data_IF_552742418005
#
_entry.id   IF_552742418005
#
_cell.length_a   1.000
_cell.length_b   1.000
_cell.length_c   1.000
_cell.angle_alpha   90.00
_cell.angle_beta   90.00
_cell.angle_gamma   90.00
#
_symmetry.space_group_name_H-M   'P 1'
#
loop_
_entity.id
_entity.type
_entity.pdbx_description
1 polymer ?
#
# COMPACT_ATOMS: atom_id res chain seq x y z
N UNK A 1 3.27 41.93 26.80
CA UNK A 1 3.12 40.01 27.68
C UNK A 1 3.29 38.94 27.23
N UNK A 2 3.86 38.28 26.39
CA UNK A 2 3.43 37.13 25.36
C UNK A 2 2.72 35.67 26.13
N UNK A 3 1.91 35.47 26.30
CA UNK A 3 1.64 33.82 26.45
C UNK A 3 2.39 32.73 25.16
N UNK A 4 3.29 32.32 25.35
CA UNK A 4 3.01 30.87 24.36
C UNK A 4 2.35 29.78 24.74
N UNK A 5 1.34 29.57 24.03
CA UNK A 5 0.22 27.90 24.16
C UNK A 5 1.15 26.89 23.07
N UNK A 6 1.62 26.65 23.20
CA UNK A 6 2.41 25.35 22.41
C UNK A 6 1.58 24.40 22.11
N UNK A 7 1.13 23.78 20.49
CA UNK A 7 0.42 22.56 20.39
C UNK A 7 1.00 21.60 21.04
N UNK A 8 0.17 20.28 21.95
CA UNK A 8 0.23 19.04 22.31
C UNK A 8 0.19 18.36 20.85
N UNK A 9 0.74 17.94 20.65
CA UNK A 9 0.39 16.72 19.52
C UNK A 9 0.51 15.25 20.41
N UNK A 10 -0.69 14.48 19.88
CA UNK A 10 -0.87 13.57 20.24
C UNK A 10 -0.90 12.34 19.31
N UNK A 11 0.51 11.27 19.34
CA UNK A 11 0.32 10.55 18.40
C UNK A 11 0.25 8.91 19.18
N UNK A 12 0.03 7.88 19.14
CA UNK A 12 -0.35 6.82 19.84
C UNK A 12 0.77 5.97 19.44
N UNK A 13 2.23 6.22 19.67
CA UNK A 13 2.92 4.85 19.24
C UNK A 13 2.73 3.95 20.24
N UNK A 14 2.36 2.92 19.67
CA UNK A 14 2.42 1.49 20.19
C UNK A 14 3.63 0.79 20.61
N UNK A 15 3.89 0.59 21.99
CA UNK A 15 5.30 0.22 21.80
C UNK A 15 5.12 -1.58 22.41
N UNK A 16 5.35 -2.07 21.72
CA UNK A 16 5.51 -3.71 21.78
C UNK A 16 6.22 -4.28 22.38
N UNK A 17 5.80 -4.29 23.81
CA UNK A 17 7.39 -4.36 24.29
C UNK A 17 7.68 -6.05 24.50
N UNK A 18 7.46 -6.69 23.48
CA UNK A 18 8.48 -8.18 22.70
C UNK A 18 9.69 -8.68 24.04
N UNK A 19 9.24 -9.34 24.68
CA UNK A 19 10.51 -9.95 25.74
C UNK A 19 11.20 -10.71 25.12
N UNK A 20 12.73 -10.60 24.61
CA UNK A 20 13.48 -11.14 23.78
C UNK A 20 13.49 -12.39 24.44
N UNK A 21 13.04 -13.96 23.64
CA UNK A 21 13.18 -14.80 24.76
C UNK A 21 15.19 -15.29 24.31
N UNK A 22 15.35 -16.00 25.52
CA UNK A 22 16.57 -16.56 25.57
C UNK A 22 16.45 -17.90 24.52
N UNK A 23 18.14 -17.94 23.80
CA UNK A 23 17.87 -19.04 23.12
C UNK A 23 18.31 -20.24 23.73
N UNK A 24 17.85 -21.77 23.25
CA UNK A 24 18.60 -22.80 24.01
C UNK A 24 20.06 -23.10 24.49
N UNK A 25 20.46 -22.60 23.25
CA UNK A 25 22.40 -22.81 23.73
C UNK A 25 22.70 -21.91 24.73
N UNK A 26 21.95 -20.84 25.44
CA UNK A 26 22.05 -20.63 26.67
C UNK A 26 22.05 -20.98 28.54
N UNK A 27 20.94 -21.92 28.26
CA UNK A 27 20.41 -23.03 29.10
C UNK A 27 21.89 -23.95 29.69
N UNK A 28 22.51 -24.32 28.80
CA UNK A 28 23.29 -25.75 28.68
C UNK A 28 24.91 -25.00 29.83
N UNK A 29 24.93 -24.08 30.19
CA UNK A 29 26.53 -23.28 30.76
C UNK A 29 26.35 -23.26 31.88
N UNK A 30 25.30 -23.92 33.11
CA UNK A 30 25.61 -23.30 34.21
C UNK A 30 24.82 -24.41 35.27
N UNK A 31 25.48 -25.45 35.07
CA UNK A 31 25.12 -26.43 36.27
C UNK A 31 26.56 -27.60 36.32
N UNK A 32 27.62 -26.74 36.82
CA UNK A 32 29.30 -27.87 37.03
C UNK A 32 29.87 -27.50 38.46
N UNK A 33 30.08 -28.30 39.05
CA UNK A 33 31.01 -28.27 40.68
C UNK A 33 30.48 -27.98 41.90
N UNK A 34 30.89 -28.72 42.90
CA UNK A 34 30.33 -29.07 44.41
C UNK A 34 29.02 -29.91 44.34
N UNK A 35 28.79 -31.43 44.81
CA UNK A 35 30.58 -32.36 45.42
C UNK A 35 30.13 -31.79 47.44
N UNK A 36 29.82 -32.78 48.09
CA UNK A 36 30.94 -32.98 48.97
C UNK A 36 30.60 -34.46 50.08
N UNK A 37 31.35 -35.04 50.64
CA UNK A 37 30.67 -35.67 51.98
C UNK A 37 30.08 -37.16 52.02
N UNK A 38 30.77 -38.52 51.95
CA UNK A 38 30.30 -39.69 52.57
C UNK A 38 29.92 -39.43 53.66
N UNK A 39 29.61 -41.25 53.80
CA UNK A 39 30.34 -41.76 55.46
C UNK A 39 30.48 -43.01 55.31
N UNK A 40 30.72 -43.68 56.07
CA UNK A 40 31.38 -45.46 56.30
C UNK A 40 30.46 -46.14 56.72
N UNK A 41 30.28 -47.69 56.62
CA UNK A 41 31.52 -48.12 56.46
C UNK A 41 30.61 -49.53 55.37
N UNK A 42 31.35 -51.07 55.59
CA UNK A 42 31.85 -51.86 56.04
C UNK A 42 32.61 -53.08 55.36
N UNK A 43 33.32 -53.81 55.98
CA UNK A 43 34.77 -54.90 55.19
C UNK A 43 34.03 -56.35 55.61
N UNK A 44 34.86 -57.49 54.91
CA UNK A 44 35.25 -58.63 54.94
C UNK A 44 36.07 -59.32 53.80
N UNK A 45 37.10 -59.88 54.45
CA UNK A 45 38.30 -60.30 53.70
C UNK A 45 37.42 -61.68 52.71
N UNK A 46 39.14 -62.00 51.65
CA UNK A 46 40.36 -61.66 51.47
C UNK A 46 41.16 -62.90 50.83
N UNK A 47 42.48 -62.25 49.89
CA UNK A 47 43.25 -63.07 49.84
C UNK A 47 43.26 -64.08 48.83
N UNK A 48 44.36 -64.29 48.03
CA UNK A 48 45.88 -64.64 48.30
C UNK A 48 46.57 -64.42 47.26
N UNK A 49 47.98 -64.12 47.13
CA UNK A 49 48.99 -64.50 46.58
C UNK A 49 49.12 -64.71 45.00
N UNK A 50 49.15 -63.77 44.05
CA UNK A 50 50.76 -63.56 43.38
C UNK A 50 51.83 -64.49 42.03
N UNK A 51 52.09 -64.05 40.96
CA UNK A 51 52.04 -65.07 39.79
C UNK A 51 52.45 -64.50 38.65
N UNK A 52 54.13 -64.07 38.72
CA UNK A 52 54.26 -63.61 37.63
C UNK A 52 53.76 -62.33 36.49
N UNK A 53 54.48 -60.92 36.69
CA UNK A 53 53.92 -59.93 35.75
C UNK A 53 54.28 -60.38 34.31
N UNK A 54 53.26 -61.12 33.11
CA UNK A 54 53.12 -61.07 31.60
C UNK A 54 53.14 -59.37 31.53
N UNK A 55 53.95 -58.79 30.63
CA UNK A 55 53.77 -57.82 30.14
C UNK A 55 52.03 -57.82 29.71
N UNK A 56 51.13 -56.97 29.36
CA UNK A 56 49.94 -56.71 29.11
C UNK A 56 50.29 -56.90 27.53
N UNK A 57 51.10 -56.64 27.13
CA UNK A 57 51.42 -56.55 25.42
C UNK A 57 51.74 -58.29 25.07
N UNK A 58 52.48 -58.84 25.73
CA UNK A 58 52.99 -60.20 25.77
C UNK A 58 51.66 -61.17 26.07
N UNK A 59 50.48 -60.89 26.82
CA UNK A 59 49.33 -61.42 27.12
C UNK A 59 48.75 -61.45 25.91
N UNK A 60 48.32 -60.79 25.59
CA UNK A 60 47.39 -60.33 24.35
C UNK A 60 48.49 -60.85 23.37
N UNK A 61 49.92 -61.07 23.09
CA UNK A 61 50.43 -61.55 22.18
C UNK A 61 50.70 -62.98 22.04
N UNK A 62 50.35 -63.42 23.02
CA UNK A 62 49.67 -64.84 23.19
C UNK A 62 48.69 -65.26 22.65
N UNK A 63 47.94 -64.89 23.03
CA UNK A 63 46.57 -65.19 22.82
C UNK A 63 46.09 -65.56 21.23
N UNK A 64 46.88 -64.83 20.01
CA UNK A 64 47.02 -65.11 19.09
C UNK A 64 47.73 -66.49 17.91
N UNK A 65 48.71 -66.64 18.97
CA UNK A 65 49.69 -67.70 18.74
C UNK A 65 49.00 -69.17 18.14
N UNK A 66 48.04 -69.38 18.73
CA UNK A 66 46.92 -70.41 18.27
C UNK A 66 46.03 -70.41 17.29
N UNK A 67 45.92 -69.21 16.55
CA UNK A 67 44.75 -69.01 15.48
C UNK A 67 45.31 -69.10 14.26
N UNK A 68 45.38 -70.57 13.98
CA UNK A 68 45.26 -71.11 12.65
C UNK A 68 44.10 -70.55 11.53
N UNK A 69 44.66 -70.00 10.92
CA UNK A 69 43.23 -69.91 9.96
C UNK A 69 42.75 -70.75 9.13
N UNK A 70 43.66 -71.54 8.48
CA UNK A 70 43.55 -73.00 7.83
C UNK A 70 42.25 -73.84 8.28
N UNK A 71 41.72 -73.63 9.13
CA UNK A 71 40.51 -74.22 9.47
C UNK A 71 38.82 -73.74 9.24
N UNK A 72 39.19 -72.99 7.84
CA UNK A 72 38.52 -72.26 6.89
C UNK A 72 38.38 -72.82 6.22
N UNK A 73 38.01 -74.12 5.77
CA UNK A 73 37.16 -74.78 4.70
C UNK A 73 35.91 -75.18 4.60
N UNK A 74 35.12 -74.21 3.87
CA UNK A 74 33.79 -74.78 3.98
C UNK A 74 32.84 -76.18 3.12
N UNK A 75 32.28 -76.93 4.31
CA UNK A 75 31.61 -78.06 4.11
C UNK A 75 30.56 -77.67 3.39
N UNK A 76 30.46 -78.07 2.27
CA UNK A 76 29.41 -78.82 1.58
C UNK A 76 27.76 -78.69 1.77
N UNK A 77 27.10 -77.64 1.19
CA UNK A 77 25.17 -77.59 1.15
C UNK A 77 24.47 -78.56 1.37
N UNK A 78 24.09 -78.25 2.61
CA UNK A 78 22.21 -78.94 2.57
C UNK A 78 21.33 -78.20 2.85
N UNK A 79 20.28 -78.71 2.43
CA UNK A 79 19.08 -77.74 1.89
C UNK A 79 18.08 -78.42 3.42
N UNK A 80 17.97 -76.99 4.49
CA UNK A 80 16.66 -77.77 5.36
C UNK A 80 16.25 -76.26 5.73
N UNK A 81 15.23 -76.12 6.34
CA UNK A 81 14.72 -75.16 6.96
C UNK A 81 15.11 -73.63 7.38
N UNK A 82 14.88 -72.61 6.91
CA UNK A 82 15.38 -71.10 7.44
C UNK A 82 14.17 -70.85 8.75
N UNK A 83 15.26 -71.28 10.06
CA UNK A 83 14.74 -69.88 10.95
C UNK A 83 16.27 -69.12 11.68
N UNK A 84 15.84 -68.31 11.17
CA UNK A 84 16.21 -67.28 12.11
C UNK A 84 16.37 -66.92 13.55
N UNK A 85 17.09 -67.92 14.25
CA UNK A 85 16.82 -67.29 15.39
C UNK A 85 17.43 -65.73 16.14
N UNK A 86 16.58 -65.12 15.79
CA UNK A 86 16.60 -63.49 16.31
C UNK A 86 16.91 -63.63 17.92
N UNK A 87 18.16 -63.49 18.02
CA UNK A 87 18.87 -62.97 19.54
C UNK A 87 18.16 -61.92 20.07
N UNK A 88 16.73 -62.39 20.80
CA UNK A 88 16.62 -61.64 21.91
C UNK A 88 17.61 -61.03 22.91
N UNK A 89 17.97 -59.71 23.27
CA UNK A 89 18.76 -59.65 24.09
C UNK A 89 18.45 -59.69 25.46
N UNK A 90 18.83 -59.87 26.75
CA UNK A 90 18.22 -60.51 27.88
C UNK A 90 18.00 -58.78 28.68
N UNK A 91 16.66 -58.31 28.82
CA UNK A 91 16.55 -57.43 29.39
C UNK A 91 16.94 -56.83 30.48
N UNK A 92 17.31 -55.60 30.26
CA UNK A 92 18.23 -55.03 31.47
C UNK A 92 17.52 -55.09 32.94
N UNK A 93 18.30 -55.18 33.92
CA UNK A 93 17.58 -55.48 35.45
C UNK A 93 16.70 -54.30 35.87
N UNK A 94 16.69 -52.94 35.67
CA UNK A 94 15.57 -52.12 35.55
C UNK A 94 14.30 -52.12 34.93
N UNK A 95 14.12 -52.82 33.28
CA UNK A 95 12.69 -53.09 33.04
C UNK A 95 12.19 -54.05 33.30
N UNK A 96 12.88 -55.50 34.42
CA UNK A 96 12.13 -56.18 35.59
C UNK A 96 11.75 -55.90 36.18
N UNK A 97 12.75 -54.37 37.15
CA UNK A 97 12.28 -53.94 38.06
C UNK A 97 10.85 -53.24 37.49
N UNK A 98 10.85 -52.31 36.87
CA UNK A 98 9.39 -51.68 36.22
C UNK A 98 8.74 -52.06 36.02
N UNK A 99 8.65 -53.75 34.87
CA UNK A 99 7.67 -54.95 34.65
C UNK A 99 7.01 -55.05 36.20
N UNK A 100 8.06 -55.54 37.27
CA UNK A 100 7.67 -56.06 38.42
C UNK A 100 6.70 -55.01 39.34
N UNK A 101 6.86 -53.61 39.14
CA UNK A 101 6.00 -52.00 40.11
C UNK A 101 4.76 -52.35 39.08
N UNK A 102 5.03 -52.29 37.82
CA UNK A 102 3.74 -52.21 36.65
C UNK A 102 2.83 -53.61 37.39
N UNK A 103 3.24 -54.25 37.38
CA UNK A 103 2.85 -56.00 38.36
C UNK A 103 1.61 -55.60 39.30
N UNK A 104 2.67 -54.97 40.52
CA UNK A 104 2.16 -54.78 41.83
C UNK A 104 0.98 -53.18 41.50
N UNK A 105 0.96 -53.11 40.64
CA UNK A 105 -0.14 -51.55 40.37
C UNK A 105 0.82 -50.13 40.52
N UNK A 106 1.73 -50.42 41.27
CA UNK A 106 2.54 -49.08 41.06
C UNK A 106 2.89 -48.35 39.69
N UNK A 107 2.14 -47.45 39.29
CA UNK A 107 2.22 -46.15 38.43
C UNK A 107 3.11 -45.78 38.54
N UNK A 108 4.44 -45.43 37.44
CA UNK A 108 5.02 -44.47 36.63
C UNK A 108 5.04 -43.37 37.24
N UNK A 109 5.93 -42.14 37.28
CA UNK A 109 5.39 -40.70 37.38
C UNK A 109 5.06 -40.49 36.20
N UNK A 110 5.33 -40.61 34.75
CA UNK A 110 5.02 -40.32 33.47
C UNK A 110 4.03 -41.04 33.22
N UNK A 111 3.34 -41.93 33.74
CA UNK A 111 1.88 -42.40 33.33
C UNK A 111 0.98 -41.71 33.81
N UNK A 112 0.91 -41.36 35.45
CA UNK A 112 -0.06 -40.47 36.33
C UNK A 112 0.25 -39.06 35.37
N UNK A 113 1.47 -38.66 34.70
CA UNK A 113 1.11 -37.45 34.31
C UNK A 113 0.53 -37.58 33.02
N UNK A 114 0.50 -38.70 31.83
CA UNK A 114 -0.36 -38.52 30.71
C UNK A 114 -1.73 -38.69 30.94
N UNK A 115 -2.27 -39.83 32.12
CA UNK A 115 -3.34 -40.18 32.48
C UNK A 115 -3.98 -38.53 32.93
N UNK A 116 -3.47 -37.98 33.46
CA UNK A 116 -3.58 -36.40 34.58
C UNK A 116 -3.88 -35.71 32.88
N UNK A 117 -3.04 -35.65 31.80
CA UNK A 117 -3.29 -34.69 30.93
C UNK A 117 -4.87 -35.21 29.98
N UNK A 118 -4.81 -37.06 29.91
CA UNK A 118 -5.92 -37.19 29.00
C UNK A 118 -7.31 -37.15 30.22
N UNK A 119 -7.64 -37.12 31.01
CA UNK A 119 -8.56 -36.64 31.93
C UNK A 119 -8.86 -35.28 32.11
N UNK A 120 -7.53 -34.38 31.93
CA UNK A 120 -7.69 -32.96 31.68
C UNK A 120 -8.50 -32.69 30.06
N UNK A 121 -7.91 -33.02 28.86
CA UNK A 121 -9.06 -33.42 27.74
C UNK A 121 -10.35 -33.89 27.51
N UNK A 122 -10.47 -34.74 28.14
CA UNK A 122 -11.72 -35.35 28.11
C UNK A 122 -12.71 -33.96 29.31
N UNK A 123 -12.05 -33.69 30.04
CA UNK A 123 -12.94 -32.48 30.84
C UNK A 123 -13.39 -31.26 30.27
N UNK A 124 -11.91 -30.77 29.15
CA UNK A 124 -12.41 -30.02 28.64
C UNK A 124 -13.15 -30.27 26.88
N UNK A 125 -13.35 -31.22 26.42
CA UNK A 125 -14.09 -32.14 25.53
C UNK A 125 -15.16 -31.68 25.53
N UNK A 126 -15.81 -32.12 26.78
CA UNK A 126 -17.19 -32.19 27.88
C UNK A 126 -17.42 -31.10 27.62
N UNK A 127 -16.85 -29.90 28.75
CA UNK A 127 -17.39 -29.00 28.83
C UNK A 127 -17.83 -27.86 27.19
N UNK A 128 -16.68 -28.11 26.11
CA UNK A 128 -17.26 -27.95 24.95
C UNK A 128 -18.21 -28.50 24.16
N UNK A 129 -18.75 -29.40 24.43
CA UNK A 129 -20.15 -30.50 24.01
C UNK A 129 -21.24 -29.81 24.84
N UNK A 130 -21.00 -29.34 25.94
CA UNK A 130 -21.70 -28.41 26.74
C UNK A 130 -21.84 -27.29 26.26
N UNK A 131 -21.16 -26.39 25.68
CA UNK A 131 -21.09 -25.36 24.91
C UNK A 131 -21.84 -25.25 23.41
N UNK A 132 -22.98 -25.45 23.69
CA UNK A 132 -24.50 -25.20 22.68
C UNK A 132 -24.07 -24.34 21.49
N UNK A 133 -23.40 -24.44 20.18
CA UNK A 133 -22.68 -23.62 19.30
C UNK A 133 -24.05 -22.81 19.02
N UNK A 134 -23.69 -21.61 18.99
CA UNK A 134 -24.81 -20.36 18.74
C UNK A 134 -23.67 -19.26 18.19
N UNK A 135 -24.11 -18.48 16.73
CA UNK A 135 -23.44 -17.72 16.21
C UNK A 135 -23.11 -16.70 17.21
N UNK A 136 -21.96 -15.73 17.12
CA UNK A 136 -22.02 -14.67 17.73
C UNK A 136 -23.21 -13.64 17.56
N UNK A 137 -23.59 -12.63 18.14
CA UNK A 137 -24.89 -12.08 17.87
C UNK A 137 -23.76 -10.51 17.04
N UNK A 138 -24.56 -10.39 15.93
CA UNK A 138 -23.72 -9.77 15.07
C UNK A 138 -23.21 -7.67 15.97
N UNK A 139 -22.13 -7.16 15.49
CA UNK A 139 -22.00 -6.65 16.45
C UNK A 139 -22.96 -5.42 16.37
N UNK A 140 -22.53 -4.43 17.46
CA UNK A 140 -23.53 -3.31 17.55
C UNK A 140 -23.31 -2.51 16.35
N UNK A 141 -22.36 -2.10 15.83
CA UNK A 141 -22.32 -1.02 14.75
C UNK A 141 -22.69 -1.50 13.93
N UNK A 142 -23.44 -3.04 13.04
CA UNK A 142 -24.54 -3.40 12.37
C UNK A 142 -25.72 -3.03 12.27
N UNK A 143 -26.00 -2.94 13.45
CA UNK A 143 -27.46 -1.87 14.06
C UNK A 143 -27.58 -0.98 13.64
N UNK A 144 -26.42 0.10 13.65
CA UNK A 144 -26.45 1.98 13.79
C UNK A 144 -26.60 2.37 12.48
N UNK A 145 -26.92 3.64 12.01
CA UNK A 145 -27.00 4.07 11.07
C UNK A 145 -25.82 4.97 10.48
N UNK A 146 -24.58 4.60 11.13
CA UNK A 146 -23.55 5.03 11.13
C UNK A 146 -23.35 5.68 9.63
N UNK A 147 -24.15 6.52 8.86
CA UNK A 147 -23.80 7.07 7.38
C UNK A 147 -23.17 8.40 7.64
N UNK A 148 -23.81 9.29 8.60
CA UNK A 148 -23.60 10.41 8.97
C UNK A 148 -21.96 10.68 9.56
N UNK A 149 -21.45 9.84 10.52
CA UNK A 149 -20.25 9.45 11.27
C UNK A 149 -19.30 9.46 9.86
N UNK A 150 -19.51 8.29 8.57
CA UNK A 150 -18.80 7.81 7.54
C UNK A 150 -18.30 9.23 6.40
N UNK A 151 -19.73 9.93 6.58
CA UNK A 151 -19.82 11.13 5.38
C UNK A 151 -18.66 11.98 6.52
N UNK A 152 -18.65 12.01 7.64
CA UNK A 152 -17.83 13.33 7.97
C UNK A 152 -15.87 12.89 8.29
N UNK A 153 -15.83 11.13 8.32
CA UNK A 153 -14.69 11.06 8.31
C UNK A 153 -14.15 10.92 6.72
N UNK A 154 -15.21 10.92 5.86
CA UNK A 154 -14.80 10.74 4.70
C UNK A 154 -14.22 12.08 4.03
N UNK A 155 -15.12 13.25 4.76
CA UNK A 155 -15.00 14.90 4.29
C UNK A 155 -13.44 15.03 5.03
N UNK A 156 -12.93 14.69 6.35
CA UNK A 156 -11.89 15.30 6.88
C UNK A 156 -10.63 13.96 5.89
N UNK A 157 -11.02 12.90 5.94
CA UNK A 157 -9.87 12.53 4.64
C UNK A 157 -9.49 13.54 3.39
N UNK A 158 -10.64 14.02 2.68
CA UNK A 158 -10.77 14.90 1.76
C UNK A 158 -10.17 16.10 1.89
N UNK A 159 -10.22 16.59 3.06
CA UNK A 159 -9.98 17.78 3.78
C UNK A 159 -7.95 17.42 3.82
N UNK A 160 -7.99 16.96 4.82
CA UNK A 160 -6.22 16.49 4.76
C UNK A 160 -5.79 16.23 3.61
N UNK A 161 -6.39 15.60 2.76
CA UNK A 161 -5.19 15.18 1.13
C UNK A 161 -5.39 16.56 0.48
N UNK A 162 -6.46 17.21 0.24
CA UNK A 162 -6.16 18.71 -0.19
C UNK A 162 -5.11 19.70 0.25
N UNK A 163 -5.02 19.64 1.91
CA UNK A 163 -4.45 20.54 2.95
C UNK A 163 -2.37 19.77 2.34
N UNK A 164 -2.82 18.77 2.29
CA UNK A 164 -0.93 17.79 1.89
C UNK A 164 -1.08 18.20 1.08
N UNK A 165 -1.84 17.73 -0.17
CA UNK A 165 -1.39 18.53 -1.61
C UNK A 165 -0.98 19.74 -1.80
N UNK A 166 -1.37 20.84 -1.10
CA UNK A 166 -1.36 21.99 -1.18
C UNK A 166 0.09 22.78 -0.54
N UNK A 167 0.58 21.99 0.44
CA UNK A 167 1.46 22.06 0.80
C UNK A 167 3.06 21.14 0.35
N UNK A 168 2.40 20.34 -0.22
CA UNK A 168 3.43 19.72 -1.18
C UNK A 168 3.65 20.22 -2.65
N UNK A 169 2.70 20.99 -3.12
CA UNK A 169 3.04 21.83 -4.25
C UNK A 169 3.76 23.12 -3.66
N UNK A 170 3.51 23.70 -2.85
CA UNK A 170 4.00 25.03 -2.59
C UNK A 170 5.05 24.98 -1.78
N UNK A 171 5.74 23.50 -1.20
CA UNK A 171 7.19 23.27 -0.97
C UNK A 171 7.89 22.76 -2.77
N UNK A 172 7.37 22.46 -3.27
CA UNK A 172 7.46 21.90 -4.88
C UNK A 172 7.83 23.02 -5.71
N UNK A 173 6.89 24.10 -5.64
CA UNK A 173 7.43 25.20 -6.36
C UNK A 173 8.94 26.41 -6.29
N UNK A 174 9.81 26.01 -6.70
CA UNK A 174 10.66 27.11 -6.79
C UNK A 174 10.19 28.35 -7.39
N UNK A 175 9.71 29.41 -6.46
CA UNK A 175 9.23 30.76 -7.40
C UNK A 175 10.52 31.11 -8.26
N UNK A 176 9.66 31.47 -8.94
CA UNK A 176 10.87 32.18 -10.53
C UNK A 176 12.33 33.63 -9.34
N UNK A 177 12.72 33.62 -9.45
CA UNK A 177 13.81 34.59 -9.27
C UNK A 177 13.18 35.89 -9.38
N UNK A 178 12.44 36.27 -10.29
CA UNK A 178 11.54 37.54 -10.95
C UNK A 178 10.73 37.75 -9.50
N UNK A 179 10.19 37.00 -8.86
CA UNK A 179 8.68 37.18 -7.69
C UNK A 179 9.38 37.65 -6.97
N UNK A 180 11.26 37.41 -6.30
CA UNK A 180 11.71 37.81 -5.09
C UNK A 180 12.40 39.60 -5.95
N UNK A 181 12.82 39.68 -6.97
CA UNK A 181 13.39 40.28 -7.80
C UNK A 181 12.43 41.88 -7.88
N UNK A 182 11.08 41.10 -8.63
CA UNK A 182 9.90 42.06 -8.27
C UNK A 182 9.51 42.60 -7.12
N UNK A 183 9.73 42.13 -5.92
CA UNK A 183 9.24 42.36 -4.69
C UNK A 183 10.40 42.93 -4.37
N UNK A 184 11.41 43.04 -3.96
CA UNK A 184 12.49 43.60 -3.99
C UNK A 184 12.58 45.29 -4.90
N UNK A 185 12.06 44.71 -5.78
CA UNK A 185 11.88 46.35 -6.95
C UNK A 185 11.07 47.13 -6.61
N UNK A 186 9.61 46.19 -6.19
CA UNK A 186 8.76 46.79 -5.52
C UNK A 186 8.65 47.43 -3.81
N UNK A 187 9.68 47.04 -2.96
CA UNK A 187 9.96 47.80 -1.86
C UNK A 187 11.12 48.78 -1.67
N UNK A 188 12.01 48.26 -3.16
CA UNK A 188 13.05 49.51 -3.33
C UNK A 188 11.94 51.05 -3.86
N UNK A 189 10.98 50.77 -4.60
CA UNK A 189 10.55 52.03 -4.94
C UNK A 189 9.60 52.58 -3.99
N UNK A 190 8.97 51.72 -3.24
CA UNK A 190 7.91 52.47 -2.03
C UNK A 190 9.46 52.96 -0.92
N UNK A 191 9.70 52.21 -0.69
CA UNK A 191 11.25 53.40 -0.06
C UNK A 191 11.96 54.03 -0.38
N UNK A 192 12.03 54.46 -1.44
CA UNK A 192 12.38 55.97 -2.03
C UNK A 192 11.20 56.86 -2.25
N UNK A 193 10.27 56.11 -2.69
CA UNK A 193 9.06 57.26 -2.29
C UNK A 193 8.59 57.73 -1.07
N UNK A 194 8.73 57.14 -0.27
CA UNK A 194 8.79 57.25 0.79
C UNK A 194 10.22 57.98 1.42
N UNK A 195 11.32 57.72 1.09
CA UNK A 195 12.34 58.87 1.16
C UNK A 195 12.32 60.37 0.34
N UNK A 196 11.52 60.20 -0.59
CA UNK A 196 11.30 61.02 -1.34
C UNK A 196 9.86 62.21 -0.62
N UNK A 197 9.18 61.41 -0.03
CA UNK A 197 8.42 62.40 0.69
C UNK A 197 9.01 62.46 2.03
N UNK A 198 9.59 62.18 2.78
CA UNK A 198 10.13 62.45 3.75
C UNK A 198 11.18 63.94 3.66
N UNK A 199 11.82 64.08 2.51
CA UNK A 199 12.64 64.79 2.47
C UNK A 199 12.29 66.10 1.88
N UNK A 200 11.07 65.53 0.53
CA UNK A 200 9.75 66.76 0.74
C UNK A 200 9.20 67.19 2.07
N UNK A 201 8.85 66.70 2.82
CA UNK A 201 8.36 66.84 4.02
C UNK A 201 9.30 68.28 4.95
N UNK A 202 10.46 67.86 4.76
CA UNK A 202 11.66 68.52 5.61
C UNK A 202 11.99 69.79 4.76
N UNK A 203 12.00 69.72 3.59
CA UNK A 203 12.15 71.20 2.70
C UNK A 203 11.05 71.65 2.83
N UNK A 204 10.27 71.10 2.89
CA UNK A 204 8.74 71.96 3.29
C UNK A 204 8.52 72.65 4.36
N UNK A 205 8.81 71.63 5.73
CA UNK A 205 9.29 72.64 6.64
C UNK A 205 10.17 73.55 7.22
N UNK A 206 11.22 73.53 6.16
CA UNK A 206 12.11 74.76 6.39
C UNK A 206 11.78 75.67 5.23
N UNK A 207 11.08 75.43 4.17
CA UNK A 207 10.54 76.27 3.56
C UNK A 207 9.18 77.12 4.40
N UNK A 208 8.77 76.87 4.95
CA UNK A 208 7.31 76.97 6.42
C UNK A 208 8.42 78.11 7.05
N UNK A 209 9.22 77.03 7.79
CA UNK A 209 10.12 78.21 8.72
C UNK A 209 10.73 79.32 8.10
N UNK A 210 11.22 79.80 6.83
CA UNK A 210 11.83 80.59 6.27
C UNK A 210 10.70 81.47 5.56
N UNK A 211 9.88 81.76 5.60
CA UNK A 211 8.62 82.54 4.60
C UNK A 211 8.91 83.53 3.30
N UNK A 212 9.75 82.94 2.56
CA UNK A 212 10.48 84.13 1.12
C UNK A 212 9.37 84.74 1.28
N UNK A 213 9.55 86.40 1.73
CA UNK A 213 8.57 86.91 1.30
C UNK A 213 9.21 88.39 0.06
N UNK A 214 8.60 87.40 -1.50
CA UNK A 214 9.02 88.02 -2.73
C UNK A 214 8.81 89.50 -3.10
N UNK A 215 9.54 90.23 -3.40
CA UNK A 215 8.74 91.16 -4.33
C UNK A 215 7.31 91.50 -5.05
N UNK A 216 6.93 92.09 -4.93
CA UNK A 216 5.40 91.76 -5.82
C UNK A 216 5.46 91.63 -7.25
N UNK A 217 5.80 90.39 -8.05
CA UNK A 217 5.57 90.29 -9.03
C UNK A 217 5.32 91.53 -10.17
N UNK A 218 6.00 92.09 -11.33
CA UNK A 218 6.01 92.56 -12.01
C UNK A 218 4.50 92.60 -13.04
N UNK A 219 3.70 93.44 -12.96
CA UNK A 219 2.00 93.59 -13.81
C UNK A 219 2.09 92.41 -14.79
N UNK A 220 3.40 93.01 -15.86
CA UNK A 220 3.07 92.39 -17.46
C UNK A 220 3.85 90.55 -17.10
N UNK A 221 3.97 90.05 -15.81
CA UNK A 221 4.32 88.35 -15.53
C UNK A 221 2.91 88.10 -15.17
N UNK A 222 2.07 89.03 -13.90
CA UNK A 222 0.62 88.56 -13.71
C UNK A 222 -0.22 88.65 -14.76
N UNK A 223 0.16 89.51 -15.75
CA UNK A 223 -0.42 89.38 -17.19
C UNK A 223 -0.29 88.48 -18.25
N UNK A 224 1.05 87.63 -18.52
CA UNK A 224 1.57 86.73 -18.59
C UNK A 224 0.76 85.20 -17.92
N UNK A 225 0.23 85.36 -16.32
CA UNK A 225 0.01 84.39 -15.57
C UNK A 225 -1.71 84.89 -15.48
N UNK A 226 -2.28 85.52 -16.44
CA UNK A 226 -3.69 85.52 -16.72
C UNK A 226 -4.09 84.22 -17.44
N UNK A 227 -5.65 83.95 -16.95
CA UNK A 227 -5.97 82.64 -16.72
C UNK A 227 -6.87 82.42 -18.60
N UNK A 228 -6.40 83.52 -18.97
CA UNK A 228 -6.90 83.69 -20.48
C UNK A 228 -6.27 82.78 -21.10
N UNK A 229 -4.81 83.17 -21.39
CA UNK A 229 -4.07 82.38 -22.30
C UNK A 229 -3.91 80.70 -21.42
N UNK A 230 -4.19 80.58 -20.38
CA UNK A 230 -4.42 79.36 -20.06
C UNK A 230 -5.34 78.38 -20.64
N UNK A 231 -6.49 78.70 -20.74
CA UNK A 231 -7.65 78.51 -21.83
C UNK A 231 -7.48 78.71 -23.16
N UNK A 232 -6.56 79.88 -23.54
CA UNK A 232 -6.70 79.52 -24.55
C UNK A 232 -5.69 78.39 -25.11
N UNK A 233 -4.38 77.76 -24.47
CA UNK A 233 -3.27 76.66 -24.57
C UNK A 233 -4.46 75.42 -24.44
N UNK A 234 -5.39 75.44 -23.53
CA UNK A 234 -5.81 74.39 -22.97
C UNK A 234 -7.31 73.91 -24.30
N UNK A 235 -7.96 74.75 -24.82
CA UNK A 235 -8.72 74.81 -26.18
C UNK A 235 -7.90 74.11 -27.24
N UNK A 236 -6.78 75.09 -27.53
CA UNK A 236 -5.51 74.59 -28.57
C UNK A 236 -5.05 73.32 -28.24
N UNK A 237 -4.77 72.63 -27.15
CA UNK A 237 -4.96 71.12 -26.50
C UNK A 237 -6.01 70.53 -26.81
N UNK A 238 -7.25 71.04 -26.71
CA UNK A 238 -8.26 69.98 -26.94
C UNK A 238 -8.45 70.13 -28.63
N UNK A 239 -8.59 70.95 -29.01
CA UNK A 239 -8.65 70.81 -30.28
C UNK A 239 -7.62 69.97 -30.99
N UNK A 240 -6.63 70.24 -30.61
CA UNK A 240 -5.42 69.26 -31.34
C UNK A 240 -5.38 67.45 -30.99
N UNK A 241 -6.81 67.04 -29.78
CA UNK A 241 -6.48 66.00 -29.48
C UNK A 241 -7.84 65.45 -30.03
N UNK A 242 -8.57 66.34 -30.19
CA UNK A 242 -10.21 66.39 -31.24
C UNK A 242 -9.75 65.86 -32.73
N UNK A 243 -8.97 66.78 -33.18
CA UNK A 243 -8.13 66.24 -35.13
C UNK A 243 -7.23 65.01 -34.74
N UNK A 244 -6.49 64.79 -33.65
CA UNK A 244 -5.53 63.50 -33.45
C UNK A 244 -6.62 62.74 -33.44
N UNK A 245 -7.81 62.55 -32.84
CA UNK A 245 -9.03 61.86 -32.49
C UNK A 245 -9.80 61.33 -33.83
N UNK A 246 -9.60 62.10 -34.54
CA UNK A 246 -10.38 61.96 -36.29
C UNK A 246 -9.39 61.56 -36.68
N UNK A 247 -8.41 62.18 -36.94
CA UNK A 247 -7.10 61.21 -38.06
C UNK A 247 -7.30 59.62 -37.98
N UNK A 248 -6.82 59.24 -36.15
CA UNK A 248 -6.90 58.32 -35.81
C UNK A 248 -8.44 57.10 -36.09
N UNK A 249 -9.11 57.79 -35.73
CA UNK A 249 -10.70 56.97 -36.43
C UNK A 249 -10.67 56.98 -37.87
N UNK A 250 -10.43 57.91 -39.05
CA UNK A 250 -10.32 57.84 -40.40
C UNK A 250 -9.33 56.74 -40.67
N UNK A 251 -7.74 56.54 -40.25
CA UNK A 251 -7.48 55.56 -40.40
C UNK A 251 -7.39 54.22 -40.19
N UNK A 252 -7.72 54.05 -39.18
CA UNK A 252 -8.43 53.04 -38.52
C UNK A 252 -10.06 52.56 -38.93
N UNK A 253 -10.64 53.35 -39.55
CA UNK A 253 -12.03 53.33 -40.81
C UNK A 253 -11.56 52.45 -41.98
N UNK A 254 -12.24 50.89 -41.64
CA UNK A 254 -12.34 49.95 -42.70
C UNK A 254 -12.60 50.44 -44.23
N UNK A 255 -12.11 50.04 -45.53
CA UNK A 255 -12.51 50.66 -46.17
C UNK A 255 -14.24 50.64 -47.08
N UNK A 256 -14.19 51.80 -47.85
CA UNK A 256 -16.01 52.18 -48.02
C UNK A 256 -16.40 50.70 -48.26
N UNK A 257 -15.82 49.90 -49.23
CA UNK A 257 -16.39 48.69 -49.89
C UNK A 257 -16.39 47.27 -48.79
N UNK A 258 -15.75 47.28 -47.53
CA UNK A 258 -15.94 46.82 -46.60
C UNK A 258 -17.04 47.11 -45.74
N UNK A 259 -16.93 48.13 -45.15
CA UNK A 259 -18.14 48.91 -44.61
C UNK A 259 -19.63 48.93 -45.41
N UNK A 260 -19.82 49.15 -46.71
CA UNK A 260 -20.56 48.52 -47.39
C UNK A 260 -21.30 47.12 -47.55
N UNK A 261 -20.17 45.86 -47.23
CA UNK A 261 -20.18 44.60 -47.24
C UNK A 261 -20.93 44.24 -45.40
N UNK A 262 -20.20 45.08 -44.41
CA UNK A 262 -20.76 45.03 -43.67
C UNK A 262 -22.33 45.19 -42.81
N UNK A 263 -22.46 45.99 -43.73
CA UNK A 263 -24.12 46.79 -43.46
C UNK A 263 -25.07 45.93 -44.50
N UNK A 264 -24.90 45.29 -45.90
CA UNK A 264 -25.32 44.41 -46.20
C UNK A 264 -25.69 43.34 -45.59
N UNK A 265 -24.18 42.22 -44.96
CA UNK A 265 -24.32 41.38 -44.11
C UNK A 265 -25.08 41.09 -42.76
N UNK A 266 -25.16 42.58 -42.20
CA UNK A 266 -25.54 43.22 -41.13
C UNK A 266 -27.37 42.73 -41.50
N UNK A 267 -27.63 43.35 -42.70
CA UNK A 267 -29.14 43.43 -42.83
C UNK A 267 -29.61 42.17 -43.35
N UNK A 268 -28.77 41.11 -43.86
CA UNK A 268 -28.94 39.85 -43.73
C UNK A 268 -28.87 39.25 -43.09
N UNK A 269 -28.42 39.31 -41.64
CA UNK A 269 -28.28 39.11 -40.29
C UNK A 269 -29.57 39.36 -39.75
N UNK A 270 -29.88 40.59 -39.98
CA UNK A 270 -31.07 41.18 -39.52
C UNK A 270 -32.32 40.22 -39.75
N UNK A 271 -32.63 40.33 -41.26
CA UNK A 271 -33.02 39.28 -42.00
C UNK A 271 -33.49 38.01 -40.98
N UNK A 272 -32.15 37.51 -41.08
CA UNK A 272 -32.08 35.85 -40.46
C UNK A 272 -32.67 35.82 -38.95
N UNK A 273 -32.07 37.02 -38.33
CA UNK A 273 -32.56 36.70 -37.08
C UNK A 273 -34.15 37.36 -36.74
N UNK A 274 -34.77 37.08 -37.61
CA UNK A 274 -36.31 36.72 -37.59
C UNK A 274 -36.84 35.21 -37.48
N UNK A 275 -35.78 34.60 -37.86
CA UNK A 275 -35.52 32.85 -37.06
C UNK A 275 -34.67 33.53 -36.12
N UNK A 276 -34.42 32.93 -35.04
CA UNK A 276 -34.33 32.61 -33.64
C UNK A 276 -33.52 31.25 -33.72
N UNK A 277 -32.15 31.14 -34.66
CA UNK A 277 -31.15 30.02 -34.43
C UNK A 277 -30.39 29.93 -33.23
N UNK A 278 -31.26 30.33 -32.16
CA UNK A 278 -30.53 30.08 -30.50
C UNK A 278 -30.04 28.70 -30.44
N UNK A 279 -28.54 28.68 -30.79
CA UNK A 279 -27.91 27.19 -30.99
C UNK A 279 -27.44 27.19 -29.33
N UNK A 280 -28.45 27.29 -28.66
CA UNK A 280 -28.15 26.76 -27.04
C UNK A 280 -27.98 24.97 -26.99
N UNK A 281 -27.16 24.08 -26.67
CA UNK A 281 -26.68 23.18 -26.68
C UNK A 281 -28.01 23.11 -25.43
N UNK A 282 -28.97 22.00 -25.54
CA UNK A 282 -30.11 21.11 -24.99
C UNK A 282 -29.69 20.55 -23.36
N UNK A 283 -28.58 21.15 -22.64
CA UNK A 283 -28.63 20.90 -21.37
C UNK A 283 -29.78 20.09 -20.64
N UNK A 284 -30.01 19.11 -20.23
CA UNK A 284 -31.17 18.86 -19.49
C UNK A 284 -31.23 19.82 -18.11
N UNK A 285 -31.75 20.92 -18.30
CA UNK A 285 -32.18 21.68 -17.31
C UNK A 285 -32.68 20.74 -15.84
N UNK A 286 -33.40 20.24 -15.77
CA UNK A 286 -34.47 19.34 -15.07
C UNK A 286 -33.58 18.14 -14.58
N UNK A 287 -32.51 18.01 -14.05
CA UNK A 287 -32.18 17.14 -12.78
C UNK A 287 -33.10 16.15 -12.57
N UNK A 288 -33.19 15.06 -12.84
CA UNK A 288 -34.34 13.89 -13.41
C UNK A 288 -34.29 13.67 -11.85
N UNK A 289 -35.48 13.53 -10.81
CA UNK A 289 -35.94 13.29 -9.42
C UNK A 289 -35.07 12.14 -9.05
N UNK A 290 -33.64 11.57 -8.76
CA UNK A 290 -33.15 10.93 -8.58
C UNK A 290 -33.73 10.04 -7.01
N UNK A 291 -34.82 11.01 -6.02
CA UNK A 291 -34.79 10.17 -4.97
C UNK A 291 -36.44 9.96 -5.32
N UNK A 292 -37.32 10.22 -5.95
CA UNK A 292 -38.20 9.78 -6.67
C UNK A 292 -38.38 8.13 -7.65
N UNK A 293 -36.80 8.38 -8.44
CA UNK A 293 -36.49 7.30 -9.11
C UNK A 293 -36.29 6.01 -7.84
N UNK A 294 -35.63 6.44 -6.87
CA UNK A 294 -34.80 5.70 -5.89
C UNK A 294 -36.27 4.97 -5.16
N UNK A 295 -37.05 6.06 -4.38
CA UNK A 295 -38.14 5.54 -4.00
C UNK A 295 -39.14 4.61 -4.38
N UNK A 296 -39.49 4.70 -6.72
CA UNK A 296 -39.74 3.87 -7.05
C UNK A 296 -39.21 2.41 -7.40
N UNK A 297 -38.04 2.09 -7.53
CA UNK A 297 -37.00 1.41 -7.14
C UNK A 297 -37.22 0.55 -6.41
N UNK A 298 -37.33 0.86 -4.87
CA UNK A 298 -37.53 0.09 -3.54
C UNK A 298 -38.94 -0.50 -3.75
N UNK A 299 -40.34 0.29 -4.04
CA UNK A 299 -41.46 -0.51 -3.97
C UNK A 299 -41.28 -1.38 -5.59
N UNK A 300 -40.63 -1.47 -6.12
CA UNK A 300 -40.33 -2.34 -7.13
C UNK A 300 -39.65 -4.00 -6.34
N UNK A 301 -38.15 -3.64 -5.80
CA UNK A 301 -37.90 -4.49 -5.02
C UNK A 301 -38.87 -4.96 -4.24
N UNK A 302 -39.60 -4.26 -3.36
CA UNK A 302 -40.63 -4.48 -2.46
C UNK A 302 -41.63 -5.83 -3.39
N UNK A 303 -42.20 -5.42 -4.02
CA UNK A 303 -42.76 -6.35 -5.19
C UNK A 303 -42.50 -7.53 -5.53
N UNK A 304 -41.03 -7.75 -6.09
CA UNK A 304 -40.25 -8.68 -6.40
C UNK A 304 -39.58 -9.71 -5.21
N UNK A 305 -39.98 -8.78 -4.32
CA UNK A 305 -39.65 -9.69 -2.93
C UNK A 305 -40.69 -10.73 -2.43
N UNK A 306 -41.97 -10.40 -2.89
CA UNK A 306 -43.41 -11.30 -3.36
C UNK A 306 -42.19 -12.98 -2.82
N UNK A 307 -42.78 -14.33 -2.44
CA UNK A 307 -41.65 -15.30 -1.87
C UNK A 307 -41.85 -16.11 -2.89
N UNK A 308 -40.73 -15.76 -3.93
CA UNK A 308 -40.71 -17.44 -4.54
C UNK A 308 -40.74 -18.01 -4.09
N UNK A 309 -41.17 -19.40 -4.12
CA UNK A 309 -40.96 -20.91 -3.35
C UNK A 309 -39.68 -21.35 -3.53
N UNK A 310 -38.95 -21.05 -2.84
CA UNK A 310 -37.68 -21.92 -2.59
C UNK A 310 -38.18 -23.05 -3.21
N UNK A 311 -36.83 -23.27 -4.80
CA UNK A 311 -37.10 -24.68 -5.29
C UNK A 311 -36.92 -26.03 -4.58
N UNK A 312 -38.07 -26.87 -4.21
CA UNK A 312 -38.00 -27.82 -3.13
C UNK A 312 -37.46 -29.05 -4.12
N UNK A 313 -35.85 -29.53 -3.74
CA UNK A 313 -35.56 -30.77 -3.90
C UNK A 313 -36.31 -31.90 -4.41
N UNK A 314 -36.36 -31.94 -5.29
CA UNK A 314 -37.07 -33.77 -5.39
C UNK A 314 -35.80 -34.70 -5.50
N UNK A 315 -35.89 -35.79 -4.51
CA UNK A 315 -35.02 -36.39 -4.60
C UNK A 315 -34.35 -37.10 -5.48
N UNK A 316 -33.66 -36.81 -6.24
CA UNK A 316 -32.79 -37.34 -7.28
C UNK A 316 -32.05 -38.78 -6.89
N UNK A 317 -31.92 -39.39 -7.99
CA UNK A 317 -31.21 -40.92 -7.71
C UNK A 317 -29.77 -40.91 -8.27
N UNK A 318 -28.95 -40.29 -7.46
CA UNK A 318 -27.45 -40.39 -7.73
C UNK A 318 -27.21 -41.80 -7.91
N UNK A 319 -26.33 -41.67 -9.09
CA UNK A 319 -25.74 -42.84 -9.77
C UNK A 319 -24.15 -42.99 -9.45
N UNK A 320 -24.21 -42.52 -7.77
CA UNK A 320 -23.01 -43.29 -7.83
C UNK A 320 -22.54 -44.87 -7.55
N UNK A 321 -23.22 -45.69 -8.29
CA UNK A 321 -22.39 -47.11 -8.23
C UNK A 321 -21.88 -47.38 -9.54
N UNK A 322 -22.00 -46.18 -10.43
CA UNK A 322 -21.40 -46.24 -11.99
C UNK A 322 -19.91 -45.54 -12.08
N UNK A 323 -19.36 -44.90 -10.74
CA UNK A 323 -18.37 -43.78 -10.91
C UNK A 323 -17.33 -44.71 -10.03
N UNK A 324 -16.09 -44.85 -11.01
CA UNK A 324 -15.21 -45.83 -10.45
C UNK A 324 -14.16 -44.78 -9.32
N UNK A 325 -14.61 -45.87 -7.78
CA UNK A 325 -14.20 -44.89 -6.86
C UNK A 325 -12.57 -44.71 -6.66
N UNK A 326 -11.79 -43.34 -6.97
CA UNK A 326 -10.40 -43.71 -6.71
C UNK A 326 -10.09 -43.73 -5.32
N UNK A 327 -10.84 -44.81 -4.27
CA UNK A 327 -9.85 -44.52 -2.96
C UNK A 327 -8.80 -45.39 -2.50
N UNK A 328 -8.36 -46.33 -3.65
CA UNK A 328 -7.22 -46.97 -3.82
C UNK A 328 -5.81 -45.50 -3.80
N UNK A 329 -6.11 -44.97 -5.37
CA UNK A 329 -5.38 -43.97 -5.41
C UNK A 329 -4.99 -43.14 -4.22
N UNK A 330 -6.63 -42.57 -3.70
CA UNK A 330 -6.36 -41.89 -2.19
C UNK A 330 -5.58 -42.58 -0.92
N UNK A 331 -5.54 -44.15 -1.10
CA UNK A 331 -5.05 -44.98 0.00
C UNK A 331 -3.74 -44.73 -0.37
N UNK A 332 -3.32 -44.54 -1.47
CA UNK A 332 -1.78 -44.62 -2.33
C UNK A 332 -0.95 -43.63 -2.08
N UNK A 333 -2.00 -42.30 -1.81
CA UNK A 333 -1.45 -40.66 -1.83
C UNK A 333 -1.08 -41.06 -0.17
N UNK A 334 -2.25 -41.07 0.49
CA UNK A 334 -2.01 -41.49 1.91
C UNK A 334 -1.05 -42.00 2.45
N UNK A 335 -0.72 -43.03 1.84
CA UNK A 335 0.86 -43.70 2.36
C UNK A 335 2.19 -43.47 1.75
N UNK A 336 2.02 -42.56 0.52
CA UNK A 336 3.07 -42.05 0.21
C UNK A 336 3.18 -40.64 0.83
N UNK A 337 2.41 -39.93 1.57
CA UNK A 337 2.50 -38.75 2.62
C UNK A 337 3.16 -39.63 3.91
N UNK A 338 2.66 -40.47 4.22
CA UNK A 338 2.79 -41.33 5.57
C UNK A 338 4.05 -41.95 5.51
N UNK A 339 4.68 -42.41 3.88
CA UNK A 339 6.35 -42.92 4.13
C UNK A 339 7.31 -42.02 3.92
N UNK A 340 6.86 -41.14 3.09
CA UNK A 340 7.75 -39.61 2.94
C UNK A 340 6.87 -38.17 3.49
N UNK A 341 7.09 -38.06 4.63
CA UNK A 341 6.47 -36.88 5.51
C UNK A 341 7.58 -35.85 5.12
N UNK A 342 7.01 -35.23 4.06
CA UNK A 342 7.44 -33.26 3.90
C UNK A 342 7.09 -32.42 4.54
N UNK A 343 7.66 -31.75 4.90
CA UNK A 343 7.72 -31.10 5.81
C UNK A 343 6.29 -29.59 5.33
N UNK A 344 4.94 -29.70 5.15
CA UNK A 344 4.11 -29.44 4.66
C UNK A 344 4.18 -28.15 5.83
N UNK A 345 5.02 -27.43 5.39
CA UNK A 345 5.12 -25.84 6.39
C UNK A 345 5.11 -24.90 5.35
N UNK A 346 3.69 -24.48 5.12
CA UNK A 346 3.11 -22.72 3.98
C UNK A 346 3.99 -22.26 5.54
N UNK A 347 4.74 -21.35 4.76
CA UNK A 347 4.57 -21.03 2.92
C UNK A 347 5.83 -21.98 2.27
N UNK A 348 5.36 -22.18 0.45
CA UNK A 348 6.40 -23.07 0.05
C UNK A 348 8.10 -22.73 -0.09
N UNK A 349 9.01 -23.52 0.08
CA UNK A 349 10.01 -23.50 -0.93
C UNK A 349 9.91 -24.65 -2.11
N UNK A 350 9.70 -24.18 -3.18
CA UNK A 350 9.61 -24.95 -4.50
C UNK A 350 10.60 -26.05 -4.78
N UNK A 351 10.31 -27.46 -4.70
CA UNK A 351 10.99 -28.58 -4.94
C UNK A 351 11.66 -28.50 -6.57
N UNK A 352 12.96 -29.32 -7.02
CA UNK A 352 13.46 -29.00 -8.18
C UNK A 352 12.73 -29.93 -9.20
N UNK A 353 12.60 -29.59 -10.40
CA UNK A 353 11.28 -29.85 -11.42
C UNK A 353 12.22 -31.47 -11.82
N UNK A 354 11.15 -32.46 -11.28
CA UNK A 354 12.22 -33.85 -12.24
C UNK A 354 10.67 -34.50 -12.86
N UNK A 355 10.60 -35.04 -13.75
CA UNK A 355 9.72 -36.07 -14.68
C UNK A 355 8.64 -35.21 -15.04
N UNK A 356 8.34 -34.59 -16.59
CA UNK A 356 7.60 -34.01 -16.92
C UNK A 356 5.77 -34.98 -17.32
N UNK A 357 4.85 -35.55 -16.72
CA UNK A 357 3.60 -36.13 -16.68
C UNK A 357 2.68 -35.58 -17.87
N UNK A 358 2.67 -35.89 -19.02
CA UNK A 358 1.76 -35.61 -20.20
C UNK A 358 0.14 -35.43 -19.59
N UNK A 359 -0.48 -34.55 -19.69
CA UNK A 359 -1.92 -35.06 -19.74
C UNK A 359 -2.32 -35.66 -20.70
N UNK A 360 -3.28 -36.33 -20.98
CA UNK A 360 -3.86 -36.59 -22.02
C UNK A 360 -4.81 -35.74 -23.06
N UNK A 361 -5.06 -36.03 -23.73
CA UNK A 361 -5.94 -34.78 -24.91
C UNK A 361 -7.55 -34.92 -23.92
N UNK A 362 -7.78 -33.55 -24.54
CA UNK A 362 -8.29 -32.95 -25.98
C UNK A 362 -8.80 -31.92 -25.87
N UNK A 363 -7.99 -30.96 -27.23
CA UNK A 363 -9.29 -29.84 -27.58
C UNK A 363 -8.88 -28.15 -26.86
N UNK A 364 -7.95 -27.85 -26.90
CA UNK A 364 -7.46 -26.43 -26.82
C UNK A 364 -6.14 -26.50 -27.47
N UNK A 365 -5.66 -26.34 -28.42
CA UNK A 365 -4.16 -26.36 -29.09
C UNK A 365 -3.91 -25.20 -29.66
N UNK A 366 -3.15 -23.91 -29.70
CA UNK A 366 -2.71 -22.79 -30.67
C UNK A 366 -1.98 -22.08 -29.69
N UNK A 367 -0.97 -21.92 -30.27
CA UNK A 367 -0.10 -20.59 -28.94
C UNK A 367 0.23 -20.76 -27.53
N UNK A 368 1.07 -21.95 -27.29
CA UNK A 368 2.80 -21.99 -27.48
C UNK A 368 3.53 -20.76 -26.85
N UNK A 369 3.89 -20.83 -25.44
CA UNK A 369 4.64 -19.34 -24.89
C UNK A 369 6.08 -18.93 -25.39
N UNK A 370 5.95 -17.45 -25.41
CA UNK A 370 7.05 -16.48 -25.63
C UNK A 370 6.36 -15.94 -24.30
N UNK A 371 8.10 -15.95 -23.63
CA UNK A 371 7.63 -14.80 -22.17
C UNK A 371 7.58 -13.20 -22.70
N UNK A 372 6.42 -12.84 -23.34
CA UNK A 372 6.29 -11.25 -23.57
C UNK A 372 5.24 -11.08 -22.81
N UNK A 373 5.36 -10.10 -21.85
CA UNK A 373 4.83 -9.12 -21.11
C UNK A 373 3.32 -8.66 -22.10
N UNK A 374 1.70 -8.89 -22.29
CA UNK A 374 1.14 -9.14 -22.86
C UNK A 374 0.55 -7.40 -22.84
N UNK A 375 1.17 -6.66 -23.56
CA UNK A 375 0.28 -5.52 -23.75
C UNK A 375 -1.15 -5.36 -23.55
N UNK A 376 -1.80 -4.20 -22.88
CA UNK A 376 -2.89 -4.74 -22.89
C UNK A 376 -3.61 -4.40 -24.18
N UNK A 377 -4.55 -5.22 -24.91
CA UNK A 377 -5.33 -4.29 -26.14
C UNK A 377 -5.74 -3.13 -25.90
N UNK A 378 -5.51 -2.05 -26.42
CA UNK A 378 -6.04 -0.89 -26.41
C UNK A 378 -6.79 -0.35 -27.74
N UNK A 379 -8.23 -0.11 -26.94
CA UNK A 379 -9.08 0.03 -27.15
C UNK A 379 -9.08 0.82 -27.99
N UNK A 380 -10.36 1.02 -28.99
CA UNK A 380 -10.47 1.91 -30.43
C UNK A 380 -10.25 3.60 -29.64
N UNK A 381 -11.52 3.50 -28.75
CA UNK A 381 -11.25 4.97 -28.26
C UNK A 381 -10.24 5.74 -27.42
N UNK A 382 -8.99 4.48 -26.95
CA UNK A 382 -7.73 4.81 -26.16
C UNK A 382 -6.94 5.34 -27.60
N UNK A 383 -7.10 4.46 -28.32
CA UNK A 383 -5.96 4.93 -29.51
C UNK A 383 -6.05 6.48 -30.27
N UNK A 384 -7.54 6.21 -30.33
CA UNK A 384 -7.88 7.69 -30.83
C UNK A 384 -7.70 8.58 -30.03
N UNK A 385 -7.58 9.04 -28.25
CA UNK A 385 -6.90 9.70 -27.53
C UNK A 385 -5.19 9.92 -27.72
N UNK A 386 -5.20 9.14 -27.90
CA UNK A 386 -3.41 8.89 -28.15
C UNK A 386 -3.33 9.78 -29.60
N UNK A 387 -3.40 9.29 -30.64
CA UNK A 387 -3.86 10.49 -31.85
C UNK A 387 -3.92 11.76 -31.68
N UNK A 388 -5.48 11.91 -30.82
CA UNK A 388 -5.75 13.29 -30.56
C UNK A 388 -4.43 14.38 -30.05
N UNK A 389 -3.87 13.01 -28.79
CA UNK A 389 -3.32 14.46 -27.92
C UNK A 389 -1.45 14.15 -29.01
N UNK A 390 -0.78 13.10 -29.67
CA UNK A 390 0.03 13.46 -30.56
C UNK A 390 -0.25 14.45 -31.74
N UNK A 391 -1.61 15.02 -32.22
CA UNK A 391 -1.94 15.96 -33.10
C UNK A 391 -2.08 17.59 -32.31
N UNK A 392 -2.24 17.37 -31.06
CA UNK A 392 -2.13 18.97 -30.16
C UNK A 392 -0.53 19.14 -29.82
N UNK A 393 0.11 18.18 -29.37
CA UNK A 393 1.37 18.15 -29.73
C UNK A 393 2.43 18.36 -30.84
N UNK A 394 1.83 18.31 -31.56
CA UNK A 394 2.25 18.56 -33.50
C UNK A 394 1.75 19.88 -33.84
N UNK A 395 0.85 20.47 -33.81
CA UNK A 395 0.41 21.66 -33.76
C UNK A 395 1.26 22.02 -32.65
N UNK A 396 1.35 22.38 -31.72
CA UNK A 396 2.03 23.02 -30.41
C UNK A 396 3.52 23.16 -30.72
N UNK A 397 4.11 22.40 -31.25
CA UNK A 397 5.37 22.19 -32.04
C UNK A 397 5.33 23.27 -33.34
N UNK A 398 4.41 23.08 -33.97
CA UNK A 398 4.82 24.09 -35.43
C UNK A 398 4.35 25.43 -34.62
N UNK A 399 3.32 25.61 -33.67
CA UNK A 399 3.36 27.07 -33.22
C UNK A 399 4.60 27.24 -32.61
N UNK A 400 5.62 26.91 -32.29
CA UNK A 400 6.69 27.41 -31.39
C UNK A 400 7.99 27.70 -32.81
N UNK A 401 7.51 27.56 -34.04
CA UNK A 401 9.27 27.66 -34.92
C UNK A 401 8.58 28.85 -35.71
N UNK A 402 7.81 29.89 -35.22
CA UNK A 402 7.19 31.45 -36.00
C UNK A 402 8.90 31.82 -35.00
N UNK A 403 9.28 33.03 -35.88
CA UNK A 403 10.44 33.77 -35.45
C UNK A 403 9.76 34.98 -35.16
N UNK A 404 9.79 35.24 -33.48
CA UNK A 404 9.30 36.51 -32.82
C UNK A 404 10.01 37.86 -32.80
N UNK A 405 9.40 38.33 -34.22
CA UNK A 405 10.30 39.95 -34.41
C UNK A 405 10.25 40.68 -32.97
N UNK A 406 11.20 41.16 -32.41
CA UNK A 406 11.34 41.90 -31.54
C UNK A 406 11.33 43.15 -31.89
N UNK A 407 10.02 43.64 -31.94
CA UNK A 407 10.01 45.45 -32.03
C UNK A 407 10.27 46.20 -30.38
N UNK A 408 11.28 46.65 -30.66
CA UNK A 408 11.38 46.96 -29.38
C UNK A 408 10.87 48.48 -29.29
N UNK A 409 10.84 48.83 -27.62
CA UNK A 409 10.20 49.77 -26.82
C UNK A 409 10.73 50.01 -25.33
#
# INVERSE_FOLDING_TARGET
>A
TCEQVSPKGWSPVITSNLKKARSALELRRASDLSDMSDEQCTADNGNTEKGLEISPREHIKNMWQDFSVHKLSPPQWHPFSSSLQITVPKPFHMTLREAERRKKGIKSRSEMEQENADLRRQVEELTECQRKFRASPAPAHVRLPLYEELQERDEERRRLHRDLEQQRLHTSQRPFSFLERERLKKEQKEAKLHEQMLKHKREEEERRKCPFKAKPVPRRVKEATSGEQQKEEELYRAIKMQMRARELLHSASMPPSMLARQLSEKQVHKAAQEEEQTHRPKINAEVPDFDGSYRRFRKQLAKCKEVRPVTACEPFQLRTANIASHKERIMADIEAEIKSPKLSRWPFMTPPALSPRTPSSSLCSSLSGSQECLSAKITDAAKKREVLCLQLFGIAKQECDFPCQCVSH
#
